data_IF_157981641816
#
_entry.id   IF_157981641816
#
_cell.length_a   1.000
_cell.length_b   1.000
_cell.length_c   1.000
_cell.angle_alpha   90.00
_cell.angle_beta   90.00
_cell.angle_gamma   90.00
#
_symmetry.space_group_name_H-M   'P 1'
#
loop_
_entity.id
_entity.type
_entity.pdbx_description
1 polymer ?
#
# COMPACT_ATOMS: atom_id res chain seq x y z
N UNK A 1 8.73 48.00 17.77
CA UNK A 1 9.69 46.53 17.48
C UNK A 1 9.42 45.59 17.35
N UNK A 2 8.12 44.63 16.80
CA UNK A 2 7.64 43.65 17.33
C UNK A 2 7.32 42.85 16.20
N UNK A 3 7.24 43.29 14.68
CA UNK A 3 6.60 43.02 13.90
C UNK A 3 7.03 42.09 12.94
N UNK A 4 8.83 41.99 13.05
CA UNK A 4 9.40 41.25 12.76
C UNK A 4 9.73 39.63 13.19
N UNK A 5 9.25 39.68 14.48
CA UNK A 5 9.29 38.25 14.96
C UNK A 5 7.77 37.64 14.74
N UNK A 6 6.81 38.31 14.27
CA UNK A 6 5.61 37.31 14.30
C UNK A 6 5.71 36.73 12.88
N UNK A 7 6.21 37.63 11.57
CA UNK A 7 6.44 37.46 10.71
C UNK A 7 7.34 36.24 10.17
N UNK A 8 8.46 35.81 10.88
CA UNK A 8 9.29 34.94 10.48
C UNK A 8 8.55 33.65 11.17
N UNK A 9 7.87 33.79 12.35
CA UNK A 9 7.29 32.59 12.85
C UNK A 9 6.14 31.97 12.07
N UNK A 10 5.58 32.75 11.60
CA UNK A 10 4.11 32.74 10.62
C UNK A 10 5.00 31.89 8.96
N UNK A 11 5.98 32.56 8.60
CA UNK A 11 6.74 32.30 7.60
C UNK A 11 6.88 30.85 7.72
N UNK A 12 7.70 30.53 8.98
CA UNK A 12 8.32 28.56 8.88
C UNK A 12 7.13 28.08 9.24
N UNK A 13 5.92 28.17 10.05
CA UNK A 13 4.94 27.56 10.02
C UNK A 13 4.67 27.42 8.46
N UNK A 14 4.12 28.33 7.85
CA UNK A 14 3.46 27.53 6.49
C UNK A 14 4.35 27.12 5.63
N UNK A 15 5.50 27.04 5.63
CA UNK A 15 6.62 26.28 4.96
C UNK A 15 6.33 25.28 5.31
N UNK A 16 6.41 24.44 6.77
CA UNK A 16 6.07 23.22 6.91
C UNK A 16 5.05 22.59 6.77
N UNK A 17 3.79 23.62 6.62
CA UNK A 17 2.29 22.73 6.27
C UNK A 17 2.33 22.89 4.62
N UNK A 18 2.90 23.53 3.84
CA UNK A 18 3.03 23.38 2.08
C UNK A 18 3.71 21.74 1.98
N UNK A 19 5.51 21.11 3.33
CA UNK A 19 6.06 20.46 3.12
C UNK A 19 5.04 19.03 3.63
N UNK A 20 4.18 19.36 4.29
CA UNK A 20 3.77 18.26 4.94
C UNK A 20 2.42 18.08 3.71
N UNK A 21 1.81 18.81 3.20
CA UNK A 21 0.88 18.33 2.10
C UNK A 21 1.61 17.89 1.04
N UNK A 22 2.87 17.90 0.61
CA UNK A 22 3.53 17.49 -0.47
C UNK A 22 3.61 16.12 0.06
N UNK A 23 4.44 15.72 1.27
CA UNK A 23 4.40 14.43 1.80
C UNK A 23 3.18 13.60 1.50
N UNK A 24 2.04 14.38 2.35
CA UNK A 24 1.00 13.27 1.59
C UNK A 24 0.46 13.52 0.36
N UNK A 25 0.56 14.27 -0.39
CA UNK A 25 -0.11 14.16 -1.80
C UNK A 25 0.88 12.66 -2.13
N UNK A 26 2.52 13.23 -2.14
CA UNK A 26 2.98 12.29 -2.80
C UNK A 26 3.42 10.90 -2.35
N UNK A 27 2.91 10.29 -1.05
CA UNK A 27 2.55 8.93 -0.34
C UNK A 27 1.17 8.30 -0.86
N UNK A 28 0.04 9.40 -1.20
CA UNK A 28 -0.94 8.72 -1.65
C UNK A 28 -0.86 8.51 -3.43
N UNK A 29 -0.12 9.23 -4.29
CA UNK A 29 0.38 8.53 -5.57
C UNK A 29 0.53 7.87 -5.65
N UNK A 30 1.81 7.42 -5.07
CA UNK A 30 2.46 6.33 -4.37
C UNK A 30 1.67 5.32 -4.42
N UNK A 31 0.69 5.20 -2.78
CA UNK A 31 0.12 4.21 -2.96
C UNK A 31 -0.90 3.88 -3.68
N UNK A 32 -1.63 4.69 -4.39
CA UNK A 32 -2.28 4.44 -5.88
C UNK A 32 -1.79 3.84 -6.76
N UNK A 33 -0.57 4.01 -6.95
CA UNK A 33 0.65 3.41 -8.23
C UNK A 33 0.67 1.95 -7.82
N UNK A 34 0.85 2.01 -6.42
CA UNK A 34 1.04 0.40 -5.84
C UNK A 34 -0.55 -0.61 -5.73
N UNK A 35 -1.34 0.16 -4.97
CA UNK A 35 -2.83 -0.27 -5.47
C UNK A 35 -3.00 -0.99 -6.76
N UNK A 36 -2.98 0.31 -7.96
CA UNK A 36 -3.29 -0.43 -9.02
C UNK A 36 -2.39 -1.55 -9.80
N UNK A 37 -1.11 -1.53 -9.50
CA UNK A 37 0.05 -2.09 -10.27
C UNK A 37 0.01 -3.63 -9.75
N UNK A 38 -0.68 -3.84 -8.15
CA UNK A 38 -0.83 -5.18 -7.18
C UNK A 38 -2.19 -5.20 -8.18
N UNK A 39 -3.64 -4.69 -8.51
CA UNK A 39 -4.99 -5.12 -8.80
C UNK A 39 -4.45 -5.70 -10.71
N UNK A 40 -3.60 -4.89 -11.56
CA UNK A 40 -3.08 -5.49 -12.57
C UNK A 40 -2.67 -6.86 -12.57
N UNK A 41 -1.46 -6.70 -11.72
CA UNK A 41 -1.05 -8.47 -11.60
C UNK A 41 -2.20 -9.58 -11.05
N UNK A 42 -2.74 -9.06 -10.14
CA UNK A 42 -3.60 -10.24 -9.79
C UNK A 42 -4.80 -10.21 -11.01
N UNK A 43 -4.69 -9.32 -11.75
CA UNK A 43 -6.12 -9.58 -12.93
C UNK A 43 -5.12 -10.67 -13.80
N UNK A 44 -3.83 -10.56 -14.69
CA UNK A 44 -3.46 -11.25 -15.65
C UNK A 44 -3.29 -12.98 -14.64
N UNK A 45 -3.15 -12.69 -13.69
CA UNK A 45 -2.68 -14.05 -12.49
C UNK A 45 -3.74 -14.73 -12.49
N UNK A 46 -5.31 -13.94 -12.49
CA UNK A 46 -6.67 -14.84 -12.51
C UNK A 46 -7.00 -15.15 -13.30
N UNK A 47 -7.02 -14.51 -14.72
CA UNK A 47 -7.03 -14.68 -16.23
C UNK A 47 -6.61 -15.75 -16.25
N UNK A 48 -4.87 -15.70 -16.57
CA UNK A 48 -3.98 -16.68 -16.74
C UNK A 48 -4.92 -18.05 -16.08
N UNK A 49 -5.28 -18.28 -14.88
CA UNK A 49 -5.49 -19.71 -14.49
C UNK A 49 -7.06 -20.11 -15.26
N UNK A 50 -8.15 -19.38 -15.72
CA UNK A 50 -8.91 -19.53 -16.67
C UNK A 50 -9.14 -20.19 -17.68
N UNK A 51 -7.81 -20.05 -18.38
CA UNK A 51 -6.99 -20.62 -19.20
C UNK A 51 -6.47 -22.16 -19.34
N UNK A 52 -6.15 -22.28 -17.66
CA UNK A 52 -5.37 -23.36 -17.33
C UNK A 52 -5.90 -24.97 -17.49
N UNK A 53 -5.43 -26.05 -18.05
CA UNK A 53 -5.72 -27.04 -17.63
C UNK A 53 -5.67 -27.28 -16.63
N UNK A 54 -4.92 -26.83 -15.68
CA UNK A 54 -5.03 -27.51 -14.19
C UNK A 54 -4.45 -26.33 -13.17
N UNK A 55 -5.27 -26.46 -12.19
CA UNK A 55 -4.86 -25.51 -11.38
C UNK A 55 -3.77 -25.56 -9.95
N UNK A 56 -3.05 -25.00 -9.60
CA UNK A 56 -2.15 -25.61 -8.34
C UNK A 56 -2.81 -24.63 -7.19
N UNK A 57 -3.24 -25.10 -6.60
CA UNK A 57 -3.86 -24.53 -4.95
C UNK A 57 -3.18 -24.28 -3.96
N UNK A 58 -1.94 -24.37 -3.42
CA UNK A 58 -0.82 -23.47 -3.03
C UNK A 58 -1.22 -22.09 -3.80
N UNK A 59 -0.77 -21.31 -5.08
CA UNK A 59 -1.28 -20.16 -6.05
C UNK A 59 -2.67 -19.80 -5.34
N UNK A 60 -3.74 -20.61 -5.68
CA UNK A 60 -5.35 -20.08 -4.97
C UNK A 60 -5.05 -19.64 -3.65
N UNK A 61 -4.52 -20.41 -2.67
CA UNK A 61 -4.12 -19.63 -1.52
C UNK A 61 -3.13 -18.48 -1.65
N UNK A 62 -2.20 -18.30 -2.39
CA UNK A 62 -1.45 -17.43 -2.58
C UNK A 62 -2.51 -15.89 -3.33
N UNK A 63 -3.17 -15.96 -3.89
CA UNK A 63 -4.35 -15.36 -4.43
C UNK A 63 -4.93 -14.72 -3.61
N UNK A 64 -5.91 -15.57 -2.75
CA UNK A 64 -6.42 -15.39 -1.63
C UNK A 64 -6.12 -14.18 -1.28
N UNK A 65 -4.84 -14.64 -0.13
CA UNK A 65 -4.57 -13.59 0.59
C UNK A 65 -3.87 -12.36 0.18
N UNK A 66 -3.55 -12.29 -1.67
CA UNK A 66 -3.17 -11.31 -2.45
C UNK A 66 -4.16 -10.23 -2.59
N UNK A 67 -5.70 -10.92 -2.65
CA UNK A 67 -6.60 -10.39 -2.63
C UNK A 67 -7.50 -9.13 -1.42
N UNK A 68 -7.35 -9.94 -0.31
CA UNK A 68 -7.42 -9.68 1.12
C UNK A 68 -6.09 -8.36 1.30
N UNK A 69 -5.21 -8.68 1.14
CA UNK A 69 -3.86 -7.32 1.14
C UNK A 69 -4.26 -5.93 -0.08
N UNK A 70 -5.29 -6.85 -1.02
CA UNK A 70 -5.39 -5.19 -1.88
C UNK A 70 -6.48 -4.97 -1.70
N UNK A 71 -7.77 -5.53 -1.15
CA UNK A 71 -8.65 -4.98 -0.72
C UNK A 71 -8.38 -3.48 0.77
N UNK A 72 -7.58 -4.12 1.59
CA UNK A 72 -6.88 -3.66 2.50
C UNK A 72 -5.72 -2.25 2.25
N UNK A 73 -5.23 -2.31 1.11
CA UNK A 73 -4.70 -1.21 0.58
C UNK A 73 -5.63 -0.12 -0.42
N UNK A 74 -6.45 -0.33 -0.71
CA UNK A 74 -7.76 0.22 -1.72
C UNK A 74 -7.85 1.01 -0.48
N UNK A 75 -8.27 0.22 0.81
CA UNK A 75 -8.77 0.93 2.07
C UNK A 75 -8.16 2.10 2.81
N UNK A 76 -6.84 1.77 3.00
CA UNK A 76 -5.51 2.41 3.09
C UNK A 76 -5.57 3.82 2.27
N UNK A 77 -5.77 3.15 1.02
CA UNK A 77 -5.29 4.70 0.10
C UNK A 77 -6.42 5.42 -0.39
N UNK A 78 -7.56 5.01 -0.18
CA UNK A 78 -8.70 5.76 0.36
C UNK A 78 -8.65 6.80 1.85
N UNK A 79 -8.03 5.86 2.73
CA UNK A 79 -7.83 7.02 3.91
C UNK A 79 -6.41 8.44 3.70
N UNK A 80 -5.66 7.52 2.57
CA UNK A 80 -4.93 8.49 2.41
C UNK A 80 -4.98 10.47 1.74
N UNK A 81 -5.87 9.45 0.60
CA UNK A 81 -6.63 10.57 -0.24
C UNK A 81 -7.17 11.29 1.48
N UNK A 82 -8.27 10.96 1.88
CA UNK A 82 -9.12 11.59 2.79
C UNK A 82 -8.08 12.82 3.96
N UNK A 83 -7.44 11.69 4.93
CA UNK A 83 -6.31 13.00 5.35
C UNK A 83 -5.65 13.84 4.82
N UNK A 84 -5.38 13.67 3.18
CA UNK A 84 -4.42 14.46 2.38
C UNK A 84 -5.36 15.73 1.89
N UNK A 85 -6.66 15.62 2.06
CA UNK A 85 -7.73 16.56 1.87
C UNK A 85 -8.32 17.37 3.36
N UNK A 86 -8.16 16.69 4.39
CA UNK A 86 -8.39 17.05 5.70
C UNK A 86 -6.74 18.22 6.25
N UNK A 87 -5.99 17.71 5.51
CA UNK A 87 -4.80 19.00 5.67
C UNK A 87 -4.85 19.78 5.09
N UNK A 88 -5.87 20.59 3.53
CA UNK A 88 -6.26 21.53 2.98
C UNK A 88 -6.93 22.54 4.14
N UNK A 89 -7.57 22.07 4.94
CA UNK A 89 -8.47 22.96 5.59
C UNK A 89 -7.96 23.47 7.00
N UNK A 90 -7.08 23.32 7.04
CA UNK A 90 -5.78 24.00 8.39
C UNK A 90 -5.10 24.95 8.15
N UNK A 91 -5.29 25.27 6.51
CA UNK A 91 -4.71 26.91 5.56
C UNK A 91 -6.01 27.66 5.66
N UNK A 92 -6.87 27.53 6.41
CA UNK A 92 -8.35 28.16 6.44
C UNK A 92 -7.76 29.40 7.46
N UNK A 93 -7.59 30.62 7.02
CA UNK A 93 -7.83 31.90 8.09
C UNK A 93 -9.00 31.97 9.13
N UNK A 94 -9.90 30.80 9.30
CA UNK A 94 -11.42 31.07 9.87
C UNK A 94 -11.21 29.95 11.08
N UNK A 95 -10.70 29.72 12.30
CA UNK A 95 -10.32 28.56 13.01
C UNK A 95 -11.91 27.96 13.43
N UNK A 96 -13.09 28.62 13.10
CA UNK A 96 -14.61 27.62 13.32
C UNK A 96 -13.94 26.13 12.27
N UNK A 97 -13.43 26.15 11.19
CA UNK A 97 -13.54 25.57 10.09
C UNK A 97 -12.41 24.33 10.07
N UNK A 98 -11.40 24.96 10.86
CA UNK A 98 -10.02 23.90 11.30
C UNK A 98 -10.50 22.20 11.30
N UNK A 99 -10.40 21.29 10.81
CA UNK A 99 -10.62 19.79 11.06
C UNK A 99 -10.20 19.33 12.65
N UNK A 100 -11.30 19.29 13.49
CA UNK A 100 -10.78 18.29 14.62
C UNK A 100 -9.37 17.65 15.13
N UNK A 101 -8.21 17.86 15.66
CA UNK A 101 -6.90 17.04 15.54
C UNK A 101 -7.55 15.99 15.97
N UNK A 102 -8.43 15.47 16.64
CA UNK A 102 -8.62 14.16 17.50
C UNK A 102 -9.63 13.43 15.84
N UNK A 103 -9.93 13.91 14.90
CA UNK A 103 -10.42 13.48 13.85
C UNK A 103 -9.47 12.59 12.62
N UNK A 104 -8.32 13.47 12.65
CA UNK A 104 -7.25 13.41 11.97
C UNK A 104 -6.38 12.26 12.69
N UNK A 105 -5.79 12.19 13.96
CA UNK A 105 -5.59 11.22 14.45
C UNK A 105 -5.58 9.82 14.80
N UNK A 106 -7.27 10.03 14.83
CA UNK A 106 -7.96 8.71 14.65
C UNK A 106 -7.67 7.85 13.22
N UNK A 107 -7.85 8.73 12.08
CA UNK A 107 -7.68 8.31 10.91
C UNK A 107 -6.46 7.99 10.52
N UNK A 108 -5.25 8.42 10.89
CA UNK A 108 -3.87 8.52 10.64
C UNK A 108 -3.91 6.75 11.53
N UNK A 109 -4.21 6.70 12.68
CA UNK A 109 -3.96 5.27 13.61
C UNK A 109 -5.10 4.11 12.32
N UNK A 110 -6.09 4.23 12.63
CA UNK A 110 -6.63 3.43 11.30
C UNK A 110 -5.74 2.84 10.04
N UNK A 111 -5.25 4.05 9.44
CA UNK A 111 -4.18 3.22 8.56
C UNK A 111 -3.53 2.78 8.95
N UNK A 112 -2.55 3.10 9.77
CA UNK A 112 -1.48 2.56 10.38
C UNK A 112 -2.30 0.53 10.75
N UNK A 113 -3.03 0.87 11.51
CA UNK A 113 -3.26 -0.41 12.07
C UNK A 113 -3.81 -1.43 10.28
N UNK A 114 -4.28 -1.09 9.90
CA UNK A 114 -5.18 -1.33 8.11
C UNK A 114 -3.59 -1.47 7.52
N UNK A 115 -2.65 -0.78 7.56
CA UNK A 115 -1.12 -1.29 6.58
C UNK A 115 -0.91 -2.20 7.36
N UNK A 116 -0.40 -2.71 8.62
CA UNK A 116 0.13 -3.74 9.82
C UNK A 116 -0.52 -4.79 9.17
N UNK A 117 -2.04 -5.08 9.32
CA UNK A 117 -2.90 -6.00 8.61
C UNK A 117 -2.97 -6.29 7.48
N UNK A 118 -2.80 -5.59 6.04
CA UNK A 118 -2.26 -5.19 4.98
C UNK A 118 -1.00 -5.96 4.93
N UNK A 119 0.26 -5.70 5.15
CA UNK A 119 1.28 -6.32 5.45
C UNK A 119 1.45 -7.73 5.45
N UNK A 120 0.47 -7.99 6.70
CA UNK A 120 0.46 -9.81 7.27
C UNK A 120 -0.11 -10.12 6.38
N UNK A 121 -0.96 -9.85 5.36
CA UNK A 121 -1.76 -10.16 4.54
C UNK A 121 -1.41 -10.55 3.29
N UNK A 122 -0.54 -9.69 2.95
CA UNK A 122 0.56 -9.32 1.31
C UNK A 122 2.03 -10.85 1.85
N UNK A 123 2.66 -10.54 2.83
CA UNK A 123 3.48 -11.50 3.62
C UNK A 123 2.67 -12.96 3.32
N UNK A 124 1.81 -14.03 3.68
CA UNK A 124 0.86 -14.68 3.98
C UNK A 124 0.42 -15.56 2.43
N UNK A 125 0.40 -14.40 1.45
CA UNK A 125 0.19 -14.33 0.51
C UNK A 125 1.70 -14.49 -0.75
N UNK A 126 2.53 -14.14 -0.46
CA UNK A 126 3.71 -14.07 -0.95
C UNK A 126 4.51 -15.47 -0.42
N UNK A 127 4.55 -16.20 0.87
CA UNK A 127 4.82 -17.17 1.38
C UNK A 127 4.17 -18.35 0.71
N UNK A 128 3.34 -18.20 0.28
CA UNK A 128 2.44 -18.77 -0.29
C UNK A 128 2.92 -19.42 -1.70
N UNK A 129 3.05 -18.15 -2.47
CA UNK A 129 3.46 -18.34 -3.99
C UNK A 129 4.49 -18.67 -4.06
N UNK A 130 5.94 -18.00 -3.23
CA UNK A 130 6.89 -18.19 -3.72
C UNK A 130 8.01 -19.69 -3.07
N UNK A 131 6.60 -20.16 -2.00
CA UNK A 131 6.58 -21.42 -1.75
C UNK A 131 6.71 -22.70 -2.95
N UNK A 132 5.54 -22.65 -3.26
CA UNK A 132 5.15 -22.98 -4.62
C UNK A 132 6.26 -22.92 -6.07
N UNK A 133 6.47 -21.46 -6.39
CA UNK A 133 7.44 -20.77 -7.40
C UNK A 133 8.67 -21.79 -6.87
N UNK A 134 9.32 -21.84 -5.53
CA UNK A 134 10.71 -22.51 -5.58
C UNK A 134 10.75 -23.73 -5.70
N UNK A 135 8.87 -24.58 -5.06
CA UNK A 135 8.66 -26.23 -5.13
C UNK A 135 9.37 -26.44 -6.96
N UNK A 136 8.52 -25.59 -7.49
CA UNK A 136 8.43 -25.95 -8.74
C UNK A 136 9.79 -25.79 -9.53
N UNK A 137 10.75 -24.67 -8.98
CA UNK A 137 11.99 -24.35 -9.46
C UNK A 137 13.13 -25.44 -9.38
N UNK A 138 12.53 -25.95 -8.41
CA UNK A 138 13.88 -27.47 -7.40
C UNK A 138 13.53 -28.44 -7.83
N UNK A 139 12.09 -28.75 -8.44
CA UNK A 139 11.58 -30.10 -8.47
C UNK A 139 11.58 -30.48 -10.39
N UNK A 140 12.40 -29.59 -10.37
CA UNK A 140 12.26 -29.04 -12.89
C UNK A 140 13.52 -29.53 -13.21
N UNK A 141 13.28 -31.46 -13.43
CA UNK A 141 14.70 -32.07 -14.19
C UNK A 141 14.63 -31.86 -15.58
N UNK A 142 15.44 -31.74 -16.04
CA UNK A 142 16.14 -31.54 -17.77
C UNK A 142 14.61 -31.86 -18.70
N UNK A 143 14.15 -31.35 -19.54
CA UNK A 143 13.32 -31.70 -20.34
C UNK A 143 11.86 -32.49 -19.84
N UNK A 144 11.27 -31.86 -18.60
CA UNK A 144 10.15 -32.51 -18.03
C UNK A 144 9.03 -30.90 -18.64
N UNK A 145 9.51 -30.26 -19.06
CA UNK A 145 8.69 -29.31 -20.12
C UNK A 145 8.04 -30.36 -21.14
N UNK A 146 8.57 -30.62 -21.81
CA UNK A 146 7.76 -32.22 -22.90
C UNK A 146 7.21 -33.50 -22.33
N UNK A 147 7.62 -34.07 -20.52
CA UNK A 147 6.92 -34.64 -20.10
C UNK A 147 5.75 -34.71 -19.55
N UNK A 148 6.08 -33.78 -18.37
CA UNK A 148 4.59 -32.32 -17.50
C UNK A 148 4.97 -31.24 -17.46
N UNK A 149 4.13 -30.59 -18.36
CA UNK A 149 4.12 -29.23 -18.48
C UNK A 149 3.58 -28.10 -17.35
N UNK A 150 3.03 -29.15 -16.10
CA UNK A 150 2.76 -28.42 -14.87
C UNK A 150 3.68 -28.43 -13.89
N UNK A 151 4.75 -28.73 -14.01
CA UNK A 151 5.95 -29.03 -13.34
C UNK A 151 6.38 -27.67 -13.82
N UNK A 152 6.26 -26.99 -14.60
CA UNK A 152 6.84 -25.24 -15.17
C UNK A 152 6.66 -24.48 -14.21
N UNK A 153 7.05 -23.24 -14.15
CA UNK A 153 6.97 -21.67 -13.56
C UNK A 153 6.09 -21.67 -14.12
N UNK A 154 4.33 -21.22 -14.18
CA UNK A 154 3.59 -20.48 -15.63
C UNK A 154 4.57 -18.93 -15.13
N UNK A 155 4.18 -17.97 -16.24
CA UNK A 155 4.52 -16.74 -15.90
C UNK A 155 3.51 -15.50 -15.08
N UNK A 156 2.41 -16.29 -15.07
CA UNK A 156 1.11 -15.78 -14.59
C UNK A 156 0.87 -16.15 -12.97
N UNK A 157 1.84 -16.79 -12.62
CA UNK A 157 1.80 -17.22 -10.83
C UNK A 157 3.25 -16.47 -10.59
N UNK A 158 3.81 -15.59 -11.51
CA UNK A 158 4.96 -14.83 -10.60
C UNK A 158 4.24 -13.72 -10.74
N UNK A 159 3.15 -12.96 -11.32
CA UNK A 159 2.18 -11.94 -10.75
C UNK A 159 1.59 -11.97 -9.59
N UNK A 160 1.28 -12.98 -9.08
CA UNK A 160 0.75 -13.06 -7.70
C UNK A 160 2.26 -12.45 -6.40
N UNK A 161 2.74 -13.16 -6.80
CA UNK A 161 4.65 -12.61 -6.17
C UNK A 161 4.37 -11.00 -6.61
N UNK A 162 4.63 -10.34 -6.96
CA UNK A 162 4.23 -8.98 -7.99
C UNK A 162 3.24 -8.51 -6.94
N UNK A 163 2.29 -8.78 -7.48
CA UNK A 163 0.91 -8.20 -6.24
C UNK A 163 1.30 -8.32 -5.14
N UNK A 164 1.58 -9.29 -4.25
CA UNK A 164 1.86 -9.12 -2.39
C UNK A 164 2.92 -7.98 -2.20
N UNK A 165 4.35 -8.10 -3.39
CA UNK A 165 5.47 -7.14 -3.22
C UNK A 165 4.48 -5.66 -3.20
N UNK A 166 4.00 -5.32 -4.22
CA UNK A 166 3.32 -4.33 -4.54
C UNK A 166 2.74 -3.52 -3.18
N UNK A 167 1.79 -4.48 -2.58
CA UNK A 167 1.15 -4.43 -1.22
C UNK A 167 1.63 -4.28 -0.32
N UNK A 168 2.73 -5.23 -0.26
CA UNK A 168 3.55 -4.64 1.55
C UNK A 168 4.11 -3.36 0.86
N UNK A 169 4.79 -2.68 -0.07
CA UNK A 169 5.33 -1.71 -0.44
C UNK A 169 4.30 -0.66 -0.12
N UNK A 170 3.11 -0.68 -0.96
CA UNK A 170 1.98 0.53 -0.17
C UNK A 170 1.68 0.52 0.61
N UNK A 171 1.24 -0.51 1.22
CA UNK A 171 1.34 -0.28 3.18
C UNK A 171 1.99 -0.13 4.05
N UNK A 172 3.40 -0.48 3.45
CA UNK A 172 4.22 0.28 4.43
C UNK A 172 4.71 1.43 4.21
N UNK A 173 4.94 2.46 2.98
CA UNK A 173 4.46 3.71 2.78
C UNK A 173 3.22 4.83 3.72
N UNK A 174 1.61 3.68 3.86
CA UNK A 174 0.86 4.19 4.31
C UNK A 174 1.41 4.71 6.10
N UNK A 175 2.16 3.45 6.24
CA UNK A 175 2.73 3.55 7.73
C UNK A 175 3.87 4.50 8.07
N UNK A 176 5.03 4.82 7.82
CA UNK A 176 5.81 5.73 6.96
C UNK A 176 5.08 7.07 7.23
N UNK A 177 4.39 7.41 6.03
CA UNK A 177 3.50 8.24 5.88
C UNK A 177 2.64 8.70 7.57
N UNK A 178 1.96 7.89 8.10
CA UNK A 178 0.83 8.35 9.07
C UNK A 178 1.85 8.10 10.28
N UNK A 179 2.72 7.56 10.68
CA UNK A 179 3.49 7.61 11.75
C UNK A 179 4.37 9.24 11.79
N UNK A 180 5.03 9.46 10.62
CA UNK A 180 5.71 10.94 10.60
C UNK A 180 4.32 12.05 10.47
N UNK A 181 3.10 11.98 10.39
CA UNK A 181 2.08 12.67 10.47
C UNK A 181 1.69 12.89 11.78
N UNK A 182 1.69 11.69 12.10
CA UNK A 182 1.18 11.91 14.21
C UNK A 182 2.42 12.38 14.46
N UNK A 183 3.57 11.72 14.38
CA UNK A 183 4.32 12.53 15.21
C UNK A 183 4.35 14.00 15.28
N UNK A 184 4.48 14.66 13.42
CA UNK A 184 4.34 16.19 13.75
C UNK A 184 2.65 16.54 14.34
N UNK A 185 1.84 16.00 14.49
CA UNK A 185 0.79 16.86 15.31
C UNK A 185 0.91 16.29 16.89
N UNK A 186 1.96 15.44 17.33
CA UNK A 186 2.12 15.79 18.63
C UNK A 186 3.45 16.38 19.10
N UNK A 187 4.23 16.90 18.03
CA UNK A 187 5.09 18.33 17.98
C UNK A 187 4.78 19.24 18.06
N UNK A 188 3.55 19.98 18.33
CA UNK A 188 2.63 21.17 17.66
C UNK A 188 1.65 21.71 19.14
#
# INVERSE_FOLDING_TARGET
>A
MQTHSESSTSETKQKIANIFRLVGWISFWIELGLTIASGIALLFSISGRNFATETNPGIGVGIFWAVAGLLALCFNTFLAFRYTRLAKGLSNPNPERHPRKADTVQILRMSVITSLVGILLCLLGSGATVGVLVAKAVSQPPGVALTDPNMIIRALDVFVAVANINGIAGHFVGIVTSLGLLKWIHNQ
#
